data_IF_061381705337
#
_entry.id   IF_061381705337
#
_cell.length_a   1.000
_cell.length_b   1.000
_cell.length_c   1.000
_cell.angle_alpha   90.00
_cell.angle_beta   90.00
_cell.angle_gamma   90.00
#
_symmetry.space_group_name_H-M   'P 1'
#
loop_
_entity.id
_entity.type
_entity.pdbx_description
1 polymer ?
2 polymer ?
3 water ?
#
# COMPACT_ATOMS: atom_id res chain seq x y z
N UNK A 2 -14.60 -3.99 17.91
CA UNK A 2 -13.91 -5.24 18.24
C UNK A 2 -13.57 -6.06 17.00
N UNK A 3 -14.58 -6.65 16.37
CA UNK A 3 -14.34 -7.42 15.17
C UNK A 3 -13.92 -6.49 14.04
N UNK A 4 -14.34 -5.23 14.12
CA UNK A 4 -13.99 -4.24 13.11
C UNK A 4 -12.74 -3.49 13.54
N UNK A 5 -12.65 -3.19 14.83
CA UNK A 5 -11.46 -2.51 15.33
C UNK A 5 -10.33 -3.50 15.09
N UNK A 6 -10.71 -4.75 14.86
CA UNK A 6 -9.76 -5.81 14.57
C UNK A 6 -9.40 -5.73 13.11
N UNK A 7 -10.41 -5.56 12.26
CA UNK A 7 -10.21 -5.45 10.83
C UNK A 7 -9.40 -4.19 10.58
N UNK A 8 -9.51 -3.24 11.50
CA UNK A 8 -8.78 -1.97 11.38
C UNK A 8 -7.28 -2.25 11.54
N UNK A 9 -6.95 -3.14 12.47
CA UNK A 9 -5.57 -3.52 12.72
C UNK A 9 -5.01 -4.32 11.55
N UNK A 10 -5.76 -5.33 11.10
CA UNK A 10 -5.34 -6.15 9.97
C UNK A 10 -5.02 -5.27 8.77
N UNK A 11 -5.81 -4.23 8.56
CA UNK A 11 -5.58 -3.32 7.45
C UNK A 11 -4.30 -2.55 7.73
N UNK A 12 -4.15 -2.06 8.95
CA UNK A 12 -2.94 -1.31 9.26
C UNK A 12 -1.71 -2.21 9.05
N UNK A 13 -1.85 -3.50 9.33
CA UNK A 13 -0.73 -4.44 9.20
C UNK A 13 -0.31 -4.64 7.74
N UNK A 14 -1.28 -4.67 6.84
CA UNK A 14 -0.98 -4.85 5.44
C UNK A 14 -0.19 -3.67 4.92
N UNK A 15 -0.67 -2.46 5.20
CA UNK A 15 0.03 -1.28 4.73
C UNK A 15 1.40 -1.20 5.35
N UNK A 16 1.52 -1.70 6.57
CA UNK A 16 2.80 -1.68 7.27
C UNK A 16 3.74 -2.61 6.53
N UNK A 17 3.21 -3.78 6.15
CA UNK A 17 3.99 -4.77 5.43
C UNK A 17 4.26 -4.31 3.99
N UNK A 18 3.27 -3.65 3.40
CA UNK A 18 3.41 -3.15 2.04
C UNK A 18 4.51 -2.10 2.01
N UNK A 19 4.63 -1.33 3.09
CA UNK A 19 5.68 -0.33 3.17
C UNK A 19 7.05 -1.00 3.29
N UNK A 20 7.10 -2.12 4.03
CA UNK A 20 8.36 -2.84 4.17
C UNK A 20 8.82 -3.30 2.79
N UNK A 21 7.88 -3.80 2.00
CA UNK A 21 8.16 -4.27 0.65
C UNK A 21 8.50 -3.10 -0.27
N UNK A 22 7.79 -1.99 -0.12
CA UNK A 22 8.03 -0.82 -0.94
C UNK A 22 9.45 -0.28 -0.71
N UNK A 23 9.87 -0.26 0.56
CA UNK A 23 11.20 0.23 0.90
C UNK A 23 12.26 -0.54 0.11
N UNK A 24 12.20 -1.87 0.21
CA UNK A 24 13.14 -2.74 -0.48
C UNK A 24 13.14 -2.47 -1.97
N UNK A 25 11.98 -2.22 -2.54
CA UNK A 25 11.84 -1.96 -3.96
C UNK A 25 12.47 -0.62 -4.32
N UNK A 26 12.40 0.37 -3.43
CA UNK A 26 12.99 1.67 -3.71
C UNK A 26 14.51 1.53 -3.59
N UNK A 27 14.95 0.58 -2.77
CA UNK A 27 16.36 0.31 -2.60
C UNK A 27 16.89 -0.35 -3.89
N UNK A 28 16.09 -1.23 -4.48
CA UNK A 28 16.50 -1.89 -5.70
C UNK A 28 16.62 -0.91 -6.85
N UNK A 29 15.62 -0.04 -6.96
CA UNK A 29 15.59 0.96 -8.01
C UNK A 29 16.82 1.84 -7.91
N UNK A 30 17.18 2.20 -6.68
CA UNK A 30 18.33 3.06 -6.42
C UNK A 30 19.63 2.37 -6.80
N UNK A 31 19.77 1.12 -6.40
CA UNK A 31 20.96 0.35 -6.71
C UNK A 31 21.12 0.28 -8.23
N UNK A 32 20.12 -0.26 -8.92
CA UNK A 32 20.18 -0.37 -10.38
C UNK A 32 20.45 0.97 -11.07
N UNK A 33 19.82 2.02 -10.57
CA UNK A 33 20.00 3.34 -11.14
C UNK A 33 21.47 3.75 -11.04
N UNK A 34 22.12 3.35 -9.96
CA UNK A 34 23.52 3.68 -9.76
C UNK A 34 24.44 2.99 -10.76
N UNK A 35 24.21 1.70 -10.99
CA UNK A 35 25.03 0.93 -11.91
C UNK A 35 24.68 1.22 -13.38
N UNK A 36 23.39 1.23 -13.66
CA UNK A 36 22.92 1.49 -15.01
C UNK A 36 23.47 2.80 -15.57
N UNK A 37 23.86 3.71 -14.69
CA UNK A 37 24.39 5.00 -15.14
C UNK A 37 25.84 5.23 -14.71
N UNK B 2 21.88 -8.22 -3.01
CA UNK B 2 20.77 -8.70 -3.83
C UNK B 2 20.29 -10.08 -3.51
N UNK B 3 21.16 -10.84 -2.84
CA UNK B 3 20.82 -12.22 -2.44
C UNK B 3 19.79 -12.17 -1.31
N UNK B 4 20.11 -11.43 -0.26
CA UNK B 4 19.20 -11.31 0.87
C UNK B 4 18.02 -10.43 0.46
N UNK B 5 18.28 -9.46 -0.42
CA UNK B 5 17.23 -8.58 -0.89
C UNK B 5 16.08 -9.45 -1.41
N UNK B 6 16.37 -10.26 -2.42
CA UNK B 6 15.36 -11.14 -2.99
C UNK B 6 14.66 -11.99 -1.94
N UNK B 7 15.45 -12.67 -1.11
CA UNK B 7 14.89 -13.51 -0.08
C UNK B 7 13.85 -12.74 0.75
N UNK B 8 14.09 -11.45 0.95
CA UNK B 8 13.19 -10.61 1.74
C UNK B 8 11.91 -10.21 1.03
N UNK B 9 12.01 -9.77 -0.21
CA UNK B 9 10.80 -9.38 -0.94
C UNK B 9 9.91 -10.57 -1.24
N UNK B 10 10.51 -11.75 -1.28
CA UNK B 10 9.77 -12.98 -1.56
C UNK B 10 8.97 -13.39 -0.32
N UNK B 11 9.50 -13.10 0.86
CA UNK B 11 8.82 -13.44 2.11
C UNK B 11 7.72 -12.42 2.38
N UNK B 12 8.02 -11.15 2.07
CA UNK B 12 7.05 -10.11 2.28
C UNK B 12 5.85 -10.36 1.37
N UNK B 13 6.11 -10.74 0.12
CA UNK B 13 5.01 -11.00 -0.79
C UNK B 13 4.06 -12.06 -0.24
N UNK B 14 4.62 -13.19 0.17
CA UNK B 14 3.82 -14.27 0.73
C UNK B 14 3.08 -13.80 1.98
N UNK B 15 3.77 -13.06 2.83
CA UNK B 15 3.17 -12.52 4.05
C UNK B 15 1.93 -11.69 3.67
N UNK B 16 2.15 -10.62 2.93
CA UNK B 16 1.04 -9.76 2.53
C UNK B 16 -0.14 -10.54 1.96
N UNK B 17 0.12 -11.52 1.10
CA UNK B 17 -0.98 -12.31 0.53
C UNK B 17 -1.74 -13.02 1.64
N UNK B 18 -1.01 -13.38 2.70
CA UNK B 18 -1.62 -14.08 3.84
C UNK B 18 -2.54 -13.10 4.58
N UNK B 19 -2.01 -11.92 4.90
CA UNK B 19 -2.78 -10.91 5.60
C UNK B 19 -4.00 -10.51 4.78
N UNK B 20 -3.82 -10.35 3.48
CA UNK B 20 -4.91 -9.97 2.60
C UNK B 20 -6.00 -11.03 2.64
N UNK B 21 -5.58 -12.29 2.63
CA UNK B 21 -6.50 -13.44 2.65
C UNK B 21 -7.29 -13.45 3.94
N UNK B 22 -6.59 -13.40 5.06
CA UNK B 22 -7.25 -13.43 6.35
C UNK B 22 -8.13 -12.19 6.54
N UNK B 23 -7.74 -11.08 5.90
CA UNK B 23 -8.50 -9.84 6.01
C UNK B 23 -9.84 -10.01 5.30
N UNK B 24 -9.82 -10.72 4.18
CA UNK B 24 -11.03 -10.98 3.41
C UNK B 24 -12.00 -11.80 4.27
N UNK B 25 -11.43 -12.67 5.10
CA UNK B 25 -12.18 -13.54 6.02
C UNK B 25 -12.85 -12.73 7.13
N UNK B 26 -12.03 -11.98 7.86
CA UNK B 26 -12.51 -11.14 8.95
C UNK B 26 -13.45 -10.07 8.43
N UNK B 27 -13.43 -9.85 7.11
CA UNK B 27 -14.30 -8.85 6.50
C UNK B 27 -15.69 -9.43 6.30
N UNK B 28 -15.74 -10.63 5.74
CA UNK B 28 -17.00 -11.30 5.49
C UNK B 28 -17.64 -11.72 6.81
N UNK B 29 -16.83 -11.91 7.84
CA UNK B 29 -17.36 -12.28 9.14
C UNK B 29 -18.14 -11.07 9.68
N UNK B 30 -17.57 -9.87 9.50
CA UNK B 30 -18.19 -8.63 9.97
C UNK B 30 -19.41 -8.24 9.12
N UNK B 31 -19.44 -8.73 7.90
CA UNK B 31 -20.55 -8.46 6.97
C UNK B 31 -21.79 -9.21 7.44
N UNK B 32 -21.64 -10.53 7.61
CA UNK B 32 -22.77 -11.35 8.06
C UNK B 32 -23.08 -11.12 9.53
N UNK B 33 -22.20 -10.45 10.27
CA UNK B 33 -22.46 -10.17 11.68
C UNK B 33 -23.48 -9.03 11.90
N UNK B 34 -23.33 -7.90 11.20
CA UNK B 34 -24.28 -6.80 11.35
C UNK B 34 -25.68 -7.36 11.09
N UNK B 35 -25.69 -8.47 10.36
CA UNK B 35 -26.89 -9.23 9.98
C UNK B 35 -27.29 -10.19 11.11
N UNK C 2 -22.44 -0.42 9.78
CA UNK C 2 -22.60 -0.89 8.42
C UNK C 2 -21.75 -0.06 7.47
N UNK C 3 -21.53 1.21 7.85
CA UNK C 3 -20.75 2.10 7.03
C UNK C 3 -19.27 2.03 7.31
N UNK C 4 -18.90 1.63 8.52
CA UNK C 4 -17.48 1.54 8.87
C UNK C 4 -16.96 0.28 8.21
N UNK C 5 -17.73 -0.80 8.27
CA UNK C 5 -17.32 -2.06 7.67
C UNK C 5 -17.31 -1.92 6.14
N UNK C 6 -18.26 -1.15 5.62
CA UNK C 6 -18.37 -0.93 4.19
C UNK C 6 -17.08 -0.26 3.70
N UNK C 7 -16.59 0.69 4.48
CA UNK C 7 -15.37 1.40 4.15
C UNK C 7 -14.22 0.44 4.27
N UNK C 8 -14.35 -0.52 5.18
CA UNK C 8 -13.30 -1.51 5.37
C UNK C 8 -13.15 -2.38 4.12
N UNK C 9 -14.28 -2.69 3.47
CA UNK C 9 -14.22 -3.50 2.26
C UNK C 9 -13.55 -2.71 1.12
N UNK C 10 -13.79 -1.41 1.09
CA UNK C 10 -13.26 -0.53 0.07
C UNK C 10 -11.77 -0.30 0.33
N UNK C 11 -11.43 -0.18 1.61
CA UNK C 11 -10.04 0.00 2.02
C UNK C 11 -9.23 -1.25 1.67
N UNK C 12 -9.82 -2.42 1.92
CA UNK C 12 -9.14 -3.68 1.65
C UNK C 12 -9.09 -3.91 0.14
N UNK C 13 -10.07 -3.34 -0.56
CA UNK C 13 -10.14 -3.46 -2.01
C UNK C 13 -9.00 -2.67 -2.68
N UNK C 14 -8.75 -1.48 -2.18
CA UNK C 14 -7.69 -0.67 -2.76
C UNK C 14 -6.31 -1.22 -2.41
N UNK C 15 -6.16 -1.70 -1.18
CA UNK C 15 -4.89 -2.26 -0.70
C UNK C 15 -4.49 -3.53 -1.47
N UNK C 16 -5.49 -4.24 -1.98
CA UNK C 16 -5.29 -5.46 -2.77
C UNK C 16 -4.71 -5.07 -4.12
N UNK C 17 -5.27 -4.03 -4.72
CA UNK C 17 -4.80 -3.56 -6.01
C UNK C 17 -3.41 -2.94 -5.92
N UNK C 18 -3.13 -2.28 -4.80
CA UNK C 18 -1.82 -1.67 -4.60
C UNK C 18 -0.78 -2.78 -4.57
N UNK C 19 -1.19 -3.95 -4.08
CA UNK C 19 -0.31 -5.10 -3.99
C UNK C 19 -0.01 -5.61 -5.39
N UNK C 20 -1.04 -5.71 -6.22
CA UNK C 20 -0.87 -6.17 -7.58
C UNK C 20 0.16 -5.27 -8.24
N UNK C 21 0.04 -3.97 -7.97
CA UNK C 21 0.95 -2.99 -8.54
C UNK C 21 2.34 -3.12 -7.92
N UNK C 22 2.39 -3.46 -6.63
CA UNK C 22 3.67 -3.64 -5.95
C UNK C 22 4.39 -4.85 -6.56
N UNK C 23 3.64 -5.92 -6.79
CA UNK C 23 4.18 -7.14 -7.39
C UNK C 23 4.77 -6.87 -8.79
N UNK C 24 4.05 -6.08 -9.57
CA UNK C 24 4.49 -5.71 -10.92
C UNK C 24 5.79 -4.93 -10.93
N UNK C 25 5.98 -4.08 -9.92
CA UNK C 25 7.18 -3.26 -9.81
C UNK C 25 8.36 -4.09 -9.34
N UNK C 26 8.09 -5.09 -8.52
CA UNK C 26 9.16 -5.96 -8.02
C UNK C 26 9.60 -6.87 -9.15
N UNK C 27 8.67 -7.17 -10.06
CA UNK C 27 8.98 -8.02 -11.21
C UNK C 27 9.93 -7.25 -12.13
N UNK C 28 9.60 -5.98 -12.37
CA UNK C 28 10.43 -5.15 -13.23
C UNK C 28 11.81 -5.05 -12.64
N UNK C 29 11.87 -4.76 -11.35
CA UNK C 29 13.12 -4.63 -10.62
C UNK C 29 13.94 -5.94 -10.66
N UNK C 30 13.25 -7.07 -10.57
CA UNK C 30 13.91 -8.37 -10.63
C UNK C 30 14.44 -8.58 -12.04
N UNK C 31 13.60 -8.28 -13.02
CA UNK C 31 13.94 -8.40 -14.43
C UNK C 31 15.12 -7.52 -14.87
N UNK C 32 15.11 -6.24 -14.48
CA UNK C 32 16.20 -5.35 -14.83
C UNK C 32 17.46 -5.81 -14.13
N UNK C 33 17.29 -6.26 -12.90
CA UNK C 33 18.38 -6.75 -12.09
C UNK C 33 19.09 -7.94 -12.74
N UNK C 34 18.31 -8.86 -13.30
CA UNK C 34 18.86 -10.05 -13.95
C UNK C 34 19.80 -9.67 -15.11
N UNK C 35 19.35 -8.70 -15.83
CA UNK C 35 20.07 -8.23 -17.07
C UNK C 35 21.29 -7.37 -16.72
N UNK C 36 21.08 -6.36 -15.90
CA UNK C 36 22.15 -5.44 -15.49
C UNK C 36 23.29 -6.20 -14.80
N UNK C 37 22.93 -7.25 -14.09
CA UNK C 37 23.91 -8.08 -13.35
C UNK C 37 24.75 -8.91 -14.30
N UNK D 2 7.46 -6.31 -21.10
CA UNK D 2 7.53 -4.90 -20.69
C UNK D 2 6.46 -4.04 -21.34
N UNK D 3 5.94 -4.51 -22.46
CA UNK D 3 4.90 -3.83 -23.21
C UNK D 3 3.58 -4.01 -22.48
N UNK D 4 3.28 -5.25 -22.12
CA UNK D 4 2.06 -5.55 -21.40
C UNK D 4 2.22 -4.99 -19.99
N UNK D 5 3.38 -5.29 -19.38
CA UNK D 5 3.71 -4.83 -18.03
C UNK D 5 3.33 -3.35 -17.86
N UNK D 6 3.87 -2.52 -18.74
CA UNK D 6 3.62 -1.09 -18.70
C UNK D 6 2.15 -0.75 -18.78
N UNK D 7 1.41 -1.50 -19.61
CA UNK D 7 -0.02 -1.27 -19.81
C UNK D 7 -0.81 -1.55 -18.54
N UNK D 8 -0.33 -2.50 -17.75
CA UNK D 8 -0.97 -2.88 -16.52
C UNK D 8 -0.66 -1.95 -15.36
N UNK D 9 0.56 -1.40 -15.30
CA UNK D 9 0.92 -0.47 -14.21
C UNK D 9 0.17 0.84 -14.42
N UNK D 10 0.08 1.26 -15.67
CA UNK D 10 -0.63 2.49 -16.00
C UNK D 10 -2.09 2.36 -15.56
N UNK D 11 -2.72 1.25 -15.95
CA UNK D 11 -4.11 1.00 -15.60
C UNK D 11 -4.32 0.93 -14.09
N UNK D 12 -3.50 0.13 -13.43
CA UNK D 12 -3.57 -0.04 -11.98
C UNK D 12 -3.34 1.29 -11.26
N UNK D 13 -2.41 2.09 -11.76
CA UNK D 13 -2.14 3.38 -11.14
C UNK D 13 -3.40 4.23 -11.20
N UNK D 14 -4.03 4.24 -12.36
CA UNK D 14 -5.25 5.02 -12.54
C UNK D 14 -6.42 4.42 -11.76
N UNK D 15 -6.48 3.09 -11.72
CA UNK D 15 -7.55 2.42 -11.00
C UNK D 15 -7.49 2.72 -9.51
N UNK D 16 -6.32 2.57 -8.91
CA UNK D 16 -6.15 2.82 -7.47
C UNK D 16 -6.50 4.26 -7.10
N UNK D 17 -6.08 5.21 -7.92
CA UNK D 17 -6.35 6.62 -7.69
C UNK D 17 -7.85 6.87 -7.71
N UNK D 18 -8.57 6.02 -8.44
CA UNK D 18 -10.02 6.14 -8.54
C UNK D 18 -10.69 5.50 -7.31
N UNK D 19 -10.26 4.30 -6.96
CA UNK D 19 -10.80 3.60 -5.81
C UNK D 19 -10.62 4.46 -4.57
N UNK D 20 -9.50 5.19 -4.50
CA UNK D 20 -9.23 6.04 -3.35
C UNK D 20 -10.24 7.17 -3.29
N UNK D 21 -10.56 7.71 -4.45
CA UNK D 21 -11.53 8.79 -4.57
C UNK D 21 -12.92 8.35 -4.08
N UNK D 22 -13.30 7.13 -4.40
CA UNK D 22 -14.59 6.59 -3.98
C UNK D 22 -14.60 6.46 -2.47
N UNK D 23 -13.50 5.96 -1.91
CA UNK D 23 -13.41 5.78 -0.48
C UNK D 23 -13.61 7.13 0.24
N UNK D 24 -13.29 8.19 -0.46
CA UNK D 24 -13.42 9.56 0.06
C UNK D 24 -14.91 9.91 0.27
N UNK D 25 -15.73 9.39 -0.63
CA UNK D 25 -17.19 9.63 -0.60
C UNK D 25 -17.80 8.91 0.61
N UNK D 26 -17.37 7.68 0.85
CA UNK D 26 -17.86 6.89 1.97
C UNK D 26 -17.27 7.44 3.28
N UNK D 27 -16.05 7.94 3.20
CA UNK D 27 -15.42 8.50 4.38
C UNK D 27 -16.25 9.70 4.87
N UNK D 28 -16.75 10.47 3.92
CA UNK D 28 -17.56 11.65 4.22
C UNK D 28 -18.88 11.28 4.89
N UNK D 29 -19.56 10.27 4.36
CA UNK D 29 -20.82 9.82 4.92
C UNK D 29 -20.59 9.33 6.35
N UNK D 30 -19.41 8.78 6.59
CA UNK D 30 -19.06 8.28 7.91
C UNK D 30 -18.78 9.44 8.85
N UNK D 31 -18.18 10.50 8.32
CA UNK D 31 -17.89 11.70 9.11
C UNK D 31 -19.22 12.33 9.52
N UNK D 32 -20.16 12.31 8.59
CA UNK D 32 -21.50 12.85 8.82
C UNK D 32 -22.28 11.96 9.79
N UNK D 33 -22.62 10.77 9.34
CA UNK D 33 -23.38 9.83 10.14
C UNK D 33 -22.84 9.75 11.57
N UNK D 34 -21.66 9.17 11.71
CA UNK D 34 -21.04 9.07 13.03
C UNK D 34 -20.69 10.44 13.59
N UNK D 35 -21.72 11.21 13.91
CA UNK D 35 -21.58 12.56 14.45
C UNK D 35 -22.93 13.29 14.49
N UNK E 2 -16.32 6.73 14.89
CA UNK E 2 -15.98 8.00 15.45
C UNK E 2 -14.81 7.88 16.42
N UNK E 3 -13.95 7.00 16.05
CA UNK E 3 -12.69 6.71 16.72
C UNK E 3 -11.91 5.95 15.69
N UNK E 4 -12.74 5.20 14.98
CA UNK E 4 -12.36 4.33 13.89
C UNK E 4 -12.51 5.06 12.55
N UNK E 5 -13.41 6.03 12.49
CA UNK E 5 -13.65 6.79 11.25
C UNK E 5 -12.45 7.66 10.91
N UNK E 6 -11.81 8.21 11.94
CA UNK E 6 -10.64 9.04 11.73
C UNK E 6 -9.50 8.10 11.32
N UNK E 7 -9.37 6.99 12.04
CA UNK E 7 -8.34 6.00 11.79
C UNK E 7 -8.48 5.47 10.36
N UNK E 8 -9.71 5.43 9.88
CA UNK E 8 -9.93 4.97 8.53
C UNK E 8 -9.49 6.04 7.54
N UNK E 9 -9.47 7.31 7.99
CA UNK E 9 -9.01 8.41 7.15
C UNK E 9 -7.49 8.35 7.10
N UNK E 10 -6.85 8.10 8.22
CA UNK E 10 -5.39 8.01 8.26
C UNK E 10 -4.87 6.88 7.39
N UNK E 11 -5.54 5.73 7.45
CA UNK E 11 -5.15 4.57 6.66
C UNK E 11 -5.34 4.91 5.20
N UNK E 12 -6.35 5.74 4.93
CA UNK E 12 -6.66 6.21 3.58
C UNK E 12 -5.50 7.10 3.10
N UNK E 13 -5.09 8.03 3.96
CA UNK E 13 -4.00 8.94 3.64
C UNK E 13 -2.68 8.20 3.43
N UNK E 14 -2.51 7.09 4.13
CA UNK E 14 -1.28 6.31 4.01
C UNK E 14 -1.21 5.63 2.66
N UNK E 15 -2.30 4.95 2.27
CA UNK E 15 -2.34 4.25 0.99
C UNK E 15 -2.16 5.26 -0.14
N UNK E 16 -2.56 6.49 0.12
CA UNK E 16 -2.44 7.58 -0.85
C UNK E 16 -0.97 7.96 -0.98
N UNK E 17 -0.30 8.12 0.16
CA UNK E 17 1.11 8.47 0.15
C UNK E 17 1.88 7.34 -0.49
N UNK E 18 1.50 6.11 -0.18
CA UNK E 18 2.17 4.94 -0.75
C UNK E 18 1.99 4.87 -2.26
N UNK E 19 0.79 5.20 -2.72
CA UNK E 19 0.51 5.18 -4.14
C UNK E 19 1.42 6.19 -4.84
N UNK E 20 1.60 7.37 -4.23
CA UNK E 20 2.45 8.40 -4.80
C UNK E 20 3.89 7.91 -4.92
N UNK E 21 4.37 7.32 -3.83
CA UNK E 21 5.71 6.79 -3.78
C UNK E 21 5.81 5.67 -4.81
N UNK E 22 4.78 4.84 -4.88
CA UNK E 22 4.75 3.73 -5.83
C UNK E 22 4.86 4.21 -7.28
N UNK E 23 4.10 5.24 -7.63
CA UNK E 23 4.12 5.81 -8.97
C UNK E 23 5.52 6.32 -9.29
N UNK E 24 6.19 6.88 -8.30
CA UNK E 24 7.53 7.42 -8.51
C UNK E 24 8.50 6.27 -8.79
N UNK E 25 8.32 5.20 -8.01
CA UNK E 25 9.16 4.01 -8.14
C UNK E 25 9.00 3.44 -9.54
N UNK E 26 7.75 3.35 -9.99
CA UNK E 26 7.44 2.82 -11.33
C UNK E 26 8.08 3.67 -12.45
N UNK E 27 8.08 4.99 -12.27
CA UNK E 27 8.70 5.87 -13.26
C UNK E 27 10.18 5.52 -13.37
N UNK E 28 10.80 5.24 -12.22
CA UNK E 28 12.21 4.88 -12.19
C UNK E 28 12.45 3.55 -12.88
N UNK E 29 11.56 2.58 -12.65
CA UNK E 29 11.66 1.25 -13.28
C UNK E 29 11.54 1.37 -14.80
N UNK E 30 10.63 2.22 -15.24
CA UNK E 30 10.42 2.43 -16.66
C UNK E 30 11.63 3.13 -17.27
N UNK E 31 12.09 4.17 -16.58
CA UNK E 31 13.23 4.96 -17.03
C UNK E 31 14.48 4.09 -17.19
N UNK E 32 14.76 3.23 -16.20
CA UNK E 32 15.92 2.33 -16.26
C UNK E 32 15.77 1.36 -17.41
N UNK E 33 14.57 0.84 -17.53
CA UNK E 33 14.21 -0.12 -18.57
C UNK E 33 14.60 0.43 -19.95
N UNK E 34 14.21 1.66 -20.20
CA UNK E 34 14.47 2.31 -21.51
C UNK E 34 15.98 2.47 -21.74
N UNK E 35 16.71 2.69 -20.66
CA UNK E 35 18.17 2.86 -20.74
C UNK E 35 18.87 1.54 -21.04
N UNK E 36 18.35 0.50 -20.38
CA UNK E 36 18.92 -0.86 -20.49
C UNK E 36 18.70 -1.42 -21.89
N UNK E 37 17.48 -1.31 -22.47
CA UNK E 37 17.18 -1.89 -23.74
C UNK E 37 17.66 -0.91 -24.81
N UNK F 2 16.22 12.44 -12.01
CA UNK F 2 16.56 11.47 -10.97
C UNK F 2 16.98 12.13 -9.67
N UNK F 3 17.49 13.35 -9.76
CA UNK F 3 17.94 14.10 -8.58
C UNK F 3 16.74 14.54 -7.77
N UNK F 4 15.71 14.99 -8.48
CA UNK F 4 14.49 15.45 -7.84
C UNK F 4 13.70 14.24 -7.35
N UNK F 5 13.72 13.19 -8.17
CA UNK F 5 13.04 11.94 -7.85
C UNK F 5 13.53 11.41 -6.48
N UNK F 6 14.84 11.40 -6.29
CA UNK F 6 15.46 10.91 -5.05
C UNK F 6 14.98 11.63 -3.77
N UNK F 7 14.92 12.96 -3.80
CA UNK F 7 14.48 13.69 -2.62
C UNK F 7 12.97 13.60 -2.39
N UNK F 8 12.21 13.29 -3.44
CA UNK F 8 10.74 13.12 -3.34
C UNK F 8 10.39 11.76 -2.74
N UNK F 9 11.13 10.72 -3.11
CA UNK F 9 10.86 9.40 -2.58
C UNK F 9 11.36 9.34 -1.14
N UNK F 10 12.47 10.03 -0.86
CA UNK F 10 13.01 10.05 0.49
C UNK F 10 12.05 10.71 1.48
N UNK F 11 11.41 11.79 1.03
CA UNK F 11 10.47 12.48 1.88
C UNK F 11 9.23 11.60 2.02
N UNK F 12 8.72 11.13 0.88
CA UNK F 12 7.55 10.28 0.91
C UNK F 12 7.75 9.10 1.84
N UNK F 13 8.99 8.61 1.93
CA UNK F 13 9.29 7.50 2.82
C UNK F 13 9.24 7.95 4.27
N UNK F 14 9.82 9.12 4.54
CA UNK F 14 9.83 9.65 5.89
C UNK F 14 8.39 9.96 6.30
N UNK F 15 7.60 10.44 5.36
CA UNK F 15 6.21 10.77 5.60
C UNK F 15 5.37 9.57 6.04
N UNK F 16 5.30 8.56 5.17
CA UNK F 16 4.54 7.34 5.45
C UNK F 16 4.95 6.66 6.75
N UNK F 17 6.23 6.77 7.10
CA UNK F 17 6.71 6.14 8.31
C UNK F 17 6.08 6.80 9.53
N UNK F 18 6.03 8.13 9.52
CA UNK F 18 5.45 8.87 10.62
C UNK F 18 3.97 8.56 10.67
N UNK F 19 3.34 8.60 9.50
CA UNK F 19 1.92 8.32 9.39
C UNK F 19 1.59 6.93 9.90
N UNK F 20 2.47 5.97 9.62
CA UNK F 20 2.24 4.60 10.06
C UNK F 20 2.25 4.51 11.58
N UNK F 21 3.05 5.36 12.22
CA UNK F 21 3.11 5.38 13.68
C UNK F 21 1.77 5.86 14.24
N UNK F 22 1.33 7.02 13.77
CA UNK F 22 0.09 7.60 14.23
C UNK F 22 -1.05 6.62 14.02
N UNK F 23 -1.07 5.97 12.86
CA UNK F 23 -2.12 5.02 12.58
C UNK F 23 -2.15 3.94 13.64
N UNK F 24 -0.98 3.52 14.10
CA UNK F 24 -0.92 2.49 15.13
C UNK F 24 -1.38 3.05 16.47
N UNK F 25 -0.89 4.24 16.81
CA UNK F 25 -1.25 4.90 18.07
C UNK F 25 -2.77 5.08 18.16
N UNK F 26 -3.37 5.58 17.10
CA UNK F 26 -4.82 5.78 17.08
C UNK F 26 -5.50 4.44 17.31
N UNK F 27 -5.08 3.42 16.56
CA UNK F 27 -5.52 2.05 16.80
C UNK F 27 -5.42 1.63 18.27
N UNK F 28 -4.35 2.06 18.91
CA UNK F 28 -4.11 1.75 20.32
C UNK F 28 -5.19 2.37 21.19
N UNK F 29 -5.76 3.48 20.73
CA UNK F 29 -6.80 4.19 21.46
C UNK F 29 -8.19 3.68 21.18
N UNK F 30 -8.40 3.14 20.00
CA UNK F 30 -9.74 2.66 19.66
C UNK F 30 -10.16 1.52 20.59
N UNK F 31 -9.30 0.54 20.78
CA UNK F 31 -9.64 -0.58 21.66
C UNK F 31 -9.35 -0.23 23.13
N UNK F 32 -8.58 0.83 23.36
CA UNK F 32 -8.25 1.27 24.71
C UNK F 32 -9.47 2.01 25.23
N UNK F 33 -10.23 2.57 24.29
CA UNK F 33 -11.42 3.35 24.63
C UNK F 33 -12.77 2.76 24.23
N UNK F 34 -12.79 1.58 23.63
CA UNK F 34 -14.09 1.02 23.29
C UNK F 34 -14.60 0.17 24.46
N UNK F 35 -15.21 0.87 25.41
CA UNK F 35 -15.77 0.29 26.62
C UNK F 35 -15.77 1.38 27.71
#
# INVERSE_FOLDING_TARGET
>A
XAGIVQQQQQLLDVVKRQQELLRLTVWGTKNLQTRVTX
>B
XWQEWERKVDFLEENITALLEEAQIQQEKNMYELQX
>C
XAGIVQQQQQLLDVVKRQQELLRLTVWGTKNLQTRVTX
>D
XWQEWERKVDFLEENITALLEEAQIQQEKNMYELQX
>E
XAGIVQQQQQLLDVVKRQQELLRLTVWGTKNLQTRVTX
>F
XWQEWERKVDFLEENITALLEEAQIQQEKNMYELQX
#
